data_IF_992287190740
#
_entry.id   IF_992287190740
#
_cell.length_a   1.000
_cell.length_b   1.000
_cell.length_c   1.000
_cell.angle_alpha   90.00
_cell.angle_beta   90.00
_cell.angle_gamma   90.00
#
_symmetry.space_group_name_H-M   'P 1'
#
loop_
_entity.id
_entity.type
_entity.pdbx_description
1 polymer ?
#
# COMPACT_ATOMS: atom_id res chain seq x y z
N UNK A 1 5.13 -8.17 3.16
CA UNK A 1 6.20 -6.66 3.34
C UNK A 1 7.72 -7.19 3.36
N UNK A 2 8.16 -8.89 3.61
CA UNK A 2 9.13 -9.45 3.07
C UNK A 2 9.72 -9.44 1.76
N UNK A 3 9.02 -9.19 0.91
CA UNK A 3 9.81 -8.36 -0.49
C UNK A 3 10.21 -7.19 -0.76
N UNK A 4 9.39 -6.30 0.18
CA UNK A 4 10.08 -5.08 0.04
C UNK A 4 11.50 -4.93 0.31
N UNK A 5 11.95 -6.20 1.89
CA UNK A 5 12.77 -6.00 2.51
C UNK A 5 14.24 -6.61 1.68
N UNK A 6 13.70 -7.94 1.11
CA UNK A 6 14.34 -8.21 0.16
C UNK A 6 14.93 -7.18 -0.82
N UNK A 7 14.27 -6.59 -1.80
CA UNK A 7 14.93 -5.58 -2.92
C UNK A 7 15.28 -4.77 -2.41
N UNK A 8 14.85 -3.96 -0.99
CA UNK A 8 15.83 -2.78 -1.25
C UNK A 8 16.82 -2.90 -0.06
N UNK A 9 16.71 -3.74 0.40
CA UNK A 9 17.96 -3.96 1.78
C UNK A 9 17.05 -3.08 3.22
N UNK A 10 16.07 -2.58 3.25
CA UNK A 10 16.24 -2.24 4.50
C UNK A 10 14.96 -2.67 5.39
N UNK A 11 14.79 -2.31 6.78
CA UNK A 11 14.42 -3.19 7.63
C UNK A 11 12.66 -2.73 7.51
N UNK A 12 12.04 -3.58 7.52
CA UNK A 12 10.49 -2.80 7.68
C UNK A 12 10.18 -2.51 8.74
N UNK A 13 8.83 -1.05 8.58
CA UNK A 13 8.31 -0.68 9.61
C UNK A 13 7.83 -1.48 10.59
N UNK A 14 7.60 -0.90 11.69
CA UNK A 14 6.90 -1.76 13.27
C UNK A 14 5.46 -1.66 12.75
N UNK A 15 4.57 -2.67 13.51
CA UNK A 15 3.39 -2.57 12.59
C UNK A 15 2.69 -1.46 13.59
N UNK A 16 1.44 -1.00 13.32
CA UNK A 16 0.55 -0.06 13.97
C UNK A 16 -0.33 -1.01 14.54
N UNK A 17 -1.19 -0.84 15.60
CA UNK A 17 -2.73 -1.45 15.49
C UNK A 17 -3.30 -0.74 14.65
N UNK A 18 -4.60 -1.37 14.58
CA UNK A 18 -5.39 -0.32 13.33
C UNK A 18 -6.49 0.66 14.49
N UNK A 19 -6.58 0.44 15.46
CA UNK A 19 -7.37 1.76 15.98
C UNK A 19 -6.03 2.91 16.00
N UNK A 20 -5.13 2.71 16.63
CA UNK A 20 -4.06 3.96 16.58
C UNK A 20 -4.17 4.40 15.08
N UNK A 21 -3.61 3.39 13.76
CA UNK A 21 -3.87 4.01 12.63
C UNK A 21 -5.37 4.65 12.29
N UNK A 22 -6.29 4.10 12.81
CA UNK A 22 -7.75 5.24 12.70
C UNK A 22 -7.48 6.79 12.89
N UNK A 23 -7.08 6.29 14.50
CA UNK A 23 -6.77 8.18 14.81
C UNK A 23 -6.04 8.76 14.41
N UNK A 24 -4.82 8.26 13.96
CA UNK A 24 -3.57 9.28 13.22
C UNK A 24 -4.22 9.75 12.06
N UNK A 25 -5.12 8.60 10.95
CA UNK A 25 -5.69 9.61 10.19
C UNK A 25 -7.08 10.40 10.15
N UNK A 26 -7.83 10.62 11.75
CA UNK A 26 -8.13 11.49 12.14
C UNK A 26 -8.03 12.86 12.02
N UNK A 27 -6.67 12.50 12.66
CA UNK A 27 -6.19 13.68 12.78
C UNK A 27 -5.28 14.79 11.62
N UNK A 28 -4.91 13.82 10.94
CA UNK A 28 -4.70 14.60 9.48
C UNK A 28 -5.68 14.73 8.63
N UNK A 29 -6.94 14.48 8.76
CA UNK A 29 -7.96 15.01 8.05
C UNK A 29 -8.61 16.09 8.91
N UNK A 30 -8.39 16.32 9.91
CA UNK A 30 -8.77 17.58 10.56
C UNK A 30 -7.75 18.61 9.95
N UNK A 31 -6.46 18.64 10.55
CA UNK A 31 -4.70 19.04 9.64
C UNK A 31 -5.17 19.61 8.11
N UNK A 32 -6.02 18.31 7.39
CA UNK A 32 -6.13 19.32 6.24
C UNK A 32 -7.13 20.21 6.07
N UNK A 33 -8.30 19.59 6.80
CA UNK A 33 -9.15 21.06 6.79
C UNK A 33 -8.43 22.40 7.62
N UNK A 34 -7.92 22.18 8.32
CA UNK A 34 -7.17 23.43 9.17
C UNK A 34 -6.23 24.16 8.20
N UNK A 35 -5.18 23.43 7.30
CA UNK A 35 -4.31 23.78 6.64
C UNK A 35 -3.82 23.45 4.73
N UNK A 36 -5.06 23.16 4.61
CA UNK A 36 -5.35 22.77 2.75
C UNK A 36 -4.65 21.84 2.41
N UNK A 37 -3.68 21.23 3.54
CA UNK A 37 -2.16 20.51 2.93
C UNK A 37 -2.91 19.13 2.89
N UNK A 38 -2.44 18.21 1.88
CA UNK A 38 -2.85 16.56 1.37
C UNK A 38 -2.20 15.85 2.74
N UNK A 39 -3.59 15.38 3.21
CA UNK A 39 -3.21 14.39 4.69
C UNK A 39 -2.25 13.08 3.83
N UNK A 40 -1.00 12.00 4.85
CA UNK A 40 -0.08 11.75 4.97
C UNK A 40 -0.99 10.24 4.51
N UNK A 41 -1.98 10.18 5.62
CA UNK A 41 -3.21 8.46 5.80
C UNK A 41 -4.26 9.80 5.88
N UNK A 42 -5.08 8.90 5.16
CA UNK A 42 -6.73 9.02 5.75
C UNK A 42 -7.04 8.01 6.40
N UNK A 43 -8.28 7.73 7.14
CA UNK A 43 -9.27 6.61 7.74
C UNK A 43 -9.84 5.66 6.91
N UNK A 44 -10.05 6.04 5.83
CA UNK A 44 -10.56 5.69 4.39
C UNK A 44 -8.89 4.29 4.08
N UNK A 45 -8.14 4.99 3.64
CA UNK A 45 -6.55 4.03 3.30
C UNK A 45 -6.49 2.96 4.66
N UNK A 46 -6.55 3.98 6.00
CA UNK A 46 -6.54 2.72 7.13
C UNK A 46 -7.36 1.72 7.45
N UNK A 47 -8.95 1.91 6.74
CA UNK A 47 -9.80 0.36 6.60
C UNK A 47 -9.48 -0.48 5.29
N UNK A 48 -9.27 0.16 4.37
CA UNK A 48 -8.63 -0.74 3.40
C UNK A 48 -7.34 -1.58 3.91
N UNK A 49 -6.40 -1.10 4.15
CA UNK A 49 -5.14 -1.83 4.61
C UNK A 49 -5.33 -2.49 5.45
N UNK A 50 -6.42 -2.16 7.12
CA UNK A 50 -6.86 -3.16 7.66
C UNK A 50 -7.30 -4.42 7.58
N UNK A 51 -7.65 -4.81 6.09
CA UNK A 51 -8.33 -5.74 5.67
C UNK A 51 -7.77 -6.76 4.72
N UNK A 52 -7.80 -7.84 4.53
CA UNK A 52 -6.88 -8.94 3.67
C UNK A 52 -8.17 -8.58 2.39
N UNK A 53 -8.11 -8.36 1.12
CA UNK A 53 -8.42 -8.52 0.31
C UNK A 53 -7.60 -9.34 -0.68
N UNK A 54 -7.79 -10.60 -0.61
CA UNK A 54 -7.28 -11.62 -1.30
C UNK A 54 -8.29 -11.57 -2.85
N UNK A 55 -7.73 -11.18 -4.23
CA UNK A 55 -8.39 -11.26 -5.35
C UNK A 55 -7.84 -12.67 -6.42
N UNK A 56 -8.41 -13.04 -6.86
CA UNK A 56 -8.75 -13.91 -7.41
C UNK A 56 -8.77 -13.44 -8.98
N UNK A 57 -7.14 -13.81 -9.82
CA UNK A 57 -7.12 -13.27 -10.76
C UNK A 57 -6.75 -14.71 -12.21
N UNK A 58 -7.65 -15.96 -11.60
CA UNK A 58 -7.42 -16.48 -12.73
C UNK A 58 -8.62 -16.75 -13.89
N UNK A 59 -9.49 -15.75 -13.86
CA UNK A 59 -10.70 -16.01 -15.26
C UNK A 59 -10.18 -14.73 -16.02
N UNK A 60 -9.41 -13.64 -15.55
CA UNK A 60 -8.57 -12.95 -16.47
C UNK A 60 -7.48 -13.61 -17.04
N UNK A 61 -6.75 -14.22 -16.29
CA UNK A 61 -5.69 -15.49 -16.95
C UNK A 61 -6.59 -16.01 -18.20
N UNK A 62 -7.23 -16.65 -17.92
CA UNK A 62 -8.12 -17.73 -18.97
C UNK A 62 -9.01 -16.82 -20.08
N UNK A 63 -9.39 -15.52 -19.83
CA UNK A 63 -10.50 -15.24 -20.81
C UNK A 63 -9.37 -13.68 -21.50
N UNK A 64 -8.60 -13.08 -21.11
CA UNK A 64 -7.54 -12.31 -21.60
C UNK A 64 -5.97 -12.73 -22.26
N UNK A 65 -6.11 -13.97 -22.31
CA UNK A 65 -4.25 -14.51 -22.27
C UNK A 65 -3.50 -13.52 -21.71
N UNK A 66 -3.83 -13.00 -20.31
CA UNK A 66 -3.09 -12.28 -19.49
C UNK A 66 -2.01 -12.96 -18.56
N UNK A 67 -1.00 -12.89 -18.29
CA UNK A 67 0.02 -13.03 -17.87
C UNK A 67 0.58 -11.81 -16.96
N UNK A 68 0.39 -12.15 -15.13
CA UNK A 68 0.35 -11.70 -13.88
C UNK A 68 2.40 -11.52 -13.82
N UNK A 69 2.63 -10.26 -14.04
CA UNK A 69 4.30 -9.80 -13.76
C UNK A 69 4.29 -10.18 -12.05
N UNK A 70 5.33 -10.86 -11.56
CA UNK A 70 5.47 -11.01 -10.20
C UNK A 70 6.37 -10.13 -9.85
N UNK A 71 5.66 -9.74 -8.52
CA UNK A 71 5.63 -8.49 -7.84
C UNK A 71 6.68 -7.67 -7.71
N UNK A 72 7.80 -8.49 -6.95
CA UNK A 72 9.31 -8.46 -7.39
C UNK A 72 10.04 -7.64 -8.25
N UNK A 73 9.67 -8.39 -9.37
CA UNK A 73 9.97 -7.82 -10.67
C UNK A 73 9.09 -6.21 -10.81
N UNK A 74 8.39 -6.27 -10.74
CA UNK A 74 7.47 -4.81 -10.68
C UNK A 74 8.07 -3.87 -9.51
N UNK A 75 8.21 -4.41 -8.47
CA UNK A 75 9.35 -3.31 -7.66
C UNK A 75 10.43 -3.09 -8.54
N UNK A 76 11.25 -3.75 -8.77
CA UNK A 76 12.21 -3.29 -9.39
C UNK A 76 12.35 -2.47 -10.58
N UNK A 77 11.66 -2.75 -11.35
CA UNK A 77 11.68 -1.58 -12.19
C UNK A 77 10.91 -0.20 -12.15
N UNK A 78 9.79 -0.21 -10.94
CA UNK A 78 9.52 1.19 -10.43
C UNK A 78 10.57 1.98 -9.67
N UNK A 79 11.13 0.81 -9.05
CA UNK A 79 12.29 1.93 -8.42
C UNK A 79 13.55 2.60 -9.40
N UNK A 80 14.04 1.66 -10.55
CA UNK A 80 14.64 1.86 -11.30
C UNK A 80 13.81 3.15 -12.33
N UNK A 81 12.88 3.43 -12.36
CA UNK A 81 12.92 4.56 -13.16
C UNK A 81 11.79 6.08 -12.11
N UNK A 82 12.54 5.64 -10.99
CA UNK A 82 12.48 7.15 -10.10
C UNK A 82 13.43 7.30 -9.85
N UNK A 83 14.85 6.44 -9.57
CA UNK A 83 16.03 6.70 -9.77
C UNK A 83 17.06 6.97 -10.78
#
# INVERSE_FOLDING_TARGET
FEIMGEVTGRSLPRRIPAGAARLAGAVEEMRTKLTGRPPLITRGAVAIFSHDWPLDSQRSVRELNYRITPLAAGIRRTLASIG
#
